data_IF_626366603392
#
_entry.id   IF_626366603392
#
_cell.length_a   1.000
_cell.length_b   1.000
_cell.length_c   1.000
_cell.angle_alpha   90.00
_cell.angle_beta   90.00
_cell.angle_gamma   90.00
#
_symmetry.space_group_name_H-M   'P 1'
#
loop_
_entity.id
_entity.type
_entity.pdbx_description
1 polymer ?
#
# COMPACT_ATOMS: atom_id res chain seq x y z
N UNK A 1 0.21 -5.56 21.54
CA UNK A 1 -1.07 -4.63 21.13
C UNK A 1 -1.31 -3.82 20.43
N UNK A 2 -0.34 -2.42 21.53
CA UNK A 2 -0.56 -1.50 19.98
C UNK A 2 -0.21 -1.33 19.15
N UNK A 3 1.20 -1.85 18.60
CA UNK A 3 1.73 -2.82 17.52
C UNK A 3 0.71 -3.07 16.46
N UNK A 4 0.24 -4.26 16.80
CA UNK A 4 -0.79 -4.71 15.82
C UNK A 4 -2.02 -4.18 15.54
N UNK A 5 -2.71 -3.09 16.53
CA UNK A 5 -3.53 -2.02 16.13
C UNK A 5 -3.14 -1.16 15.05
N UNK A 6 -1.68 -0.41 15.35
CA UNK A 6 -1.37 0.52 14.01
C UNK A 6 -0.93 -0.68 13.22
N UNK A 7 -0.45 -1.64 12.86
CA UNK A 7 -0.14 -2.55 11.58
C UNK A 7 -1.69 -2.74 10.92
N UNK A 8 -2.64 -3.27 12.02
CA UNK A 8 -4.27 -3.18 11.36
C UNK A 8 -4.95 -2.05 10.77
N UNK A 9 -4.50 -0.88 11.10
CA UNK A 9 -4.90 0.38 10.68
C UNK A 9 -4.23 0.80 9.64
N UNK A 10 -2.50 0.61 9.62
CA UNK A 10 -1.98 1.22 8.46
C UNK A 10 -2.42 0.05 7.32
N UNK A 11 -2.88 -0.84 7.51
CA UNK A 11 -3.44 -1.78 6.31
C UNK A 11 -4.77 -1.57 5.85
N UNK A 12 -5.59 -1.19 6.75
CA UNK A 12 -6.54 -0.67 6.16
C UNK A 12 -6.73 0.27 5.36
N UNK A 13 -5.92 1.29 6.30
CA UNK A 13 -5.79 2.55 5.23
C UNK A 13 -5.52 2.78 3.87
N UNK A 14 -4.58 1.62 3.55
CA UNK A 14 -3.57 1.52 2.00
C UNK A 14 -4.58 0.26 1.21
N UNK A 15 -5.36 -0.56 1.72
CA UNK A 15 -5.94 -1.49 1.11
C UNK A 15 -7.06 -0.85 0.50
N UNK A 16 -7.56 0.11 0.63
CA UNK A 16 -8.22 0.89 0.12
C UNK A 16 -8.05 1.44 -1.09
N UNK A 17 -7.01 2.01 -0.77
CA UNK A 17 -6.17 2.47 -2.60
C UNK A 17 -5.27 1.37 -3.23
N UNK A 18 -4.81 0.28 -2.74
CA UNK A 18 -4.94 -0.91 -3.82
C UNK A 18 -5.70 -1.50 -4.45
N UNK A 19 -6.67 -1.86 -3.57
CA UNK A 19 -8.59 -1.97 -4.07
C UNK A 19 -8.78 -1.02 -5.12
N UNK A 20 -8.54 0.05 -5.17
CA UNK A 20 -9.16 1.02 -6.50
C UNK A 20 -7.61 1.10 -7.56
N UNK A 21 -6.30 0.86 -7.44
CA UNK A 21 -5.43 0.78 -8.25
C UNK A 21 -5.75 -0.97 -8.69
N UNK A 22 -6.23 -1.95 -8.19
CA UNK A 22 -6.24 -3.12 -8.93
C UNK A 22 -7.69 -3.24 -9.50
N UNK A 23 -8.78 -2.14 -9.47
CA UNK A 23 -9.58 -2.00 -10.28
C UNK A 23 -9.34 -1.26 -11.53
N UNK A 24 -8.42 -0.20 -11.38
CA UNK A 24 -8.45 0.31 -12.50
C UNK A 24 -7.33 -0.13 -13.49
N UNK A 25 -6.70 -1.31 -13.32
CA UNK A 25 -5.54 -1.96 -13.81
C UNK A 25 -6.50 -3.19 -14.72
N UNK A 26 -7.50 -3.78 -14.41
CA UNK A 26 -8.07 -4.71 -14.61
C UNK A 26 -9.43 -4.54 -15.68
N UNK A 27 -10.01 -3.07 -15.65
CA UNK A 27 -10.69 -2.42 -15.98
C UNK A 27 -10.59 -1.59 -17.17
N UNK A 28 -9.13 -0.83 -16.82
CA UNK A 28 -8.51 -0.13 -17.90
C UNK A 28 -9.14 1.07 -17.83
N UNK A 29 -10.13 1.47 -16.91
CA UNK A 29 -10.95 2.91 -16.54
C UNK A 29 -12.21 2.53 -17.30
N UNK A 30 -12.57 1.37 -17.68
CA UNK A 30 -13.73 0.61 -18.22
C UNK A 30 -15.14 0.54 -17.10
N UNK A 31 -16.23 0.56 -17.13
CA UNK A 31 -17.38 -0.02 -16.29
C UNK A 31 -17.06 -1.34 -15.57
N UNK A 32 -17.10 -1.55 -14.53
CA UNK A 32 -16.79 -2.82 -13.95
C UNK A 32 -18.00 -3.92 -14.64
N UNK A 33 -17.10 -4.81 -15.04
CA UNK A 33 -17.67 -6.42 -15.13
C UNK A 33 -18.00 -7.40 -13.97
N UNK A 34 -18.99 -8.01 -13.97
CA UNK A 34 -19.06 -9.02 -13.10
C UNK A 34 -17.59 -10.24 -12.25
N UNK A 35 -16.95 -10.05 -13.31
CA UNK A 35 -15.75 -11.00 -12.96
C UNK A 35 -14.59 -9.83 -12.85
N UNK A 36 -14.77 -8.39 -12.40
CA UNK A 36 -13.67 -7.92 -11.97
C UNK A 36 -13.57 -7.79 -10.45
N UNK A 37 -14.83 -7.85 -9.73
CA UNK A 37 -15.31 -8.19 -8.37
C UNK A 37 -14.32 -9.17 -7.62
N UNK A 38 -14.14 -10.14 -8.01
CA UNK A 38 -13.24 -11.78 -8.17
C UNK A 38 -11.70 -10.77 -7.33
N UNK A 39 -11.06 -9.67 -8.05
CA UNK A 39 -10.26 -9.39 -8.06
C UNK A 39 -10.19 -8.55 -6.83
N UNK A 40 -11.03 -7.59 -6.05
CA UNK A 40 -11.31 -6.88 -5.18
C UNK A 40 -11.42 -8.00 -4.25
N UNK A 41 -12.12 -8.74 -4.07
CA UNK A 41 -12.05 -10.11 -3.24
C UNK A 41 -11.00 -10.58 -2.57
N UNK A 42 -10.25 -10.71 -3.77
CA UNK A 42 -9.12 -11.44 -3.54
C UNK A 42 -7.90 -10.80 -2.92
N UNK A 43 -7.99 -9.13 -3.10
CA UNK A 43 -7.57 -8.20 -2.50
C UNK A 43 -7.85 -8.06 -1.04
N UNK A 44 -8.85 -7.73 -1.08
CA UNK A 44 -9.09 -7.55 0.90
C UNK A 44 -9.70 -8.70 1.20
N UNK A 45 -8.92 -9.86 1.02
CA UNK A 45 -8.95 -11.57 2.08
C UNK A 45 -6.97 -11.21 2.11
N UNK A 46 -6.59 -11.13 1.00
CA UNK A 46 -5.35 -11.34 0.93
C UNK A 46 -4.28 -10.90 2.63
N UNK A 47 -4.49 -9.85 2.77
CA UNK A 47 -3.68 -9.59 4.34
C UNK A 47 -4.48 -10.04 5.64
N UNK A 48 -5.62 -10.60 5.61
CA UNK A 48 -6.59 -11.38 6.72
C UNK A 48 -5.60 -12.87 6.42
N UNK A 49 -5.63 -13.18 5.20
CA UNK A 49 -5.05 -14.67 4.73
C UNK A 49 -4.02 -14.62 5.27
N UNK A 50 -2.91 -13.61 5.08
CA UNK A 50 -1.11 -13.74 5.37
C UNK A 50 -1.14 -13.70 6.91
N UNK A 51 -2.09 -12.68 7.38
CA UNK A 51 -1.93 -12.24 8.87
C UNK A 51 -2.24 -13.85 10.05
N UNK A 52 -3.32 -14.33 9.10
CA UNK A 52 -3.67 -15.97 9.59
C UNK A 52 -2.38 -16.69 9.48
N UNK A 53 -1.91 -17.01 8.46
CA UNK A 53 -0.81 -17.96 7.99
C UNK A 53 0.51 -17.77 8.86
N UNK A 54 0.81 -16.30 9.07
CA UNK A 54 1.57 -15.58 10.01
C UNK A 54 1.80 -16.38 11.38
N UNK A 55 0.40 -16.61 11.95
CA UNK A 55 0.25 -17.04 13.13
C UNK A 55 0.48 -18.83 13.41
N UNK A 56 0.68 -19.67 12.05
CA UNK A 56 0.85 -20.64 12.14
C UNK A 56 2.23 -20.83 11.58
N UNK A 57 2.70 -20.09 10.36
CA UNK A 57 4.10 -20.02 10.15
C UNK A 57 4.46 -18.67 10.14
N UNK A 58 6.26 -18.30 11.23
CA UNK A 58 6.55 -17.16 11.52
C UNK A 58 7.65 -17.48 10.36
N UNK A 59 7.97 -16.60 9.50
CA UNK A 59 8.89 -16.49 8.07
C UNK A 59 10.32 -16.33 9.15
N UNK A 60 11.36 -16.86 8.65
CA UNK A 60 12.76 -15.95 9.33
C UNK A 60 12.73 -14.77 9.31
N UNK A 61 13.72 -14.23 9.87
CA UNK A 61 14.02 -12.44 10.42
C UNK A 61 14.39 -12.00 8.66
N UNK A 62 15.46 -13.07 8.08
CA UNK A 62 16.24 -12.85 6.75
C UNK A 62 14.91 -13.09 5.65
N UNK A 63 13.22 -14.02 5.87
CA UNK A 63 13.08 -14.08 4.82
C UNK A 63 11.74 -12.93 4.96
N UNK A 64 11.38 -12.79 6.21
CA UNK A 64 10.34 -11.40 6.47
C UNK A 64 11.08 -10.27 5.80
N UNK A 65 12.56 -9.95 6.22
CA UNK A 65 13.27 -8.93 5.88
C UNK A 65 13.01 -8.45 4.35
N UNK A 66 13.60 -9.47 3.72
CA UNK A 66 13.33 -9.67 2.18
C UNK A 66 12.14 -9.44 1.67
N UNK A 67 11.14 -10.27 2.45
CA UNK A 67 9.86 -9.72 1.73
C UNK A 67 9.59 -8.10 2.28
N UNK A 68 9.24 -7.85 2.95
CA UNK A 68 9.61 -6.12 3.49
C UNK A 68 10.18 -4.94 2.61
N UNK A 69 11.45 -5.49 2.18
CA UNK A 69 11.76 -4.70 1.11
C UNK A 69 11.70 -4.76 -0.28
N UNK A 70 11.16 -6.08 -0.68
CA UNK A 70 10.60 -6.15 -1.87
C UNK A 70 9.04 -5.22 -2.26
N UNK A 71 8.50 -6.10 -0.78
CA UNK A 71 7.60 -4.59 -0.85
C UNK A 71 7.43 -3.63 -0.68
N UNK A 72 8.32 -3.16 0.10
CA UNK A 72 8.74 -1.41 -0.19
C UNK A 72 8.91 -0.95 -1.41
N UNK A 73 9.94 -1.90 -2.15
CA UNK A 73 10.34 -1.46 -3.73
C UNK A 73 8.95 -1.52 -4.88
N UNK A 74 7.60 -2.48 -4.41
CA UNK A 74 6.89 -2.47 -5.02
C UNK A 74 6.54 -0.94 -4.84
N UNK A 75 5.86 -0.62 -3.53
CA UNK A 75 5.76 0.78 -3.44
C UNK A 75 5.89 2.08 -3.88
N UNK A 76 7.35 1.81 -3.62
CA UNK A 76 8.64 3.21 -4.31
C UNK A 76 8.46 2.84 -5.80
N UNK A 77 8.18 1.64 -6.66
CA UNK A 77 8.09 2.18 -7.70
C UNK A 77 6.66 2.61 -8.25
N UNK A 78 5.82 1.95 -8.20
CA UNK A 78 4.10 2.35 -8.37
C UNK A 78 4.27 4.27 -7.99
N UNK A 79 4.56 4.33 -6.98
CA UNK A 79 4.54 5.54 -6.17
C UNK A 79 5.57 6.40 -7.05
N UNK A 80 6.29 6.08 -7.58
CA UNK A 80 7.47 6.93 -8.17
C UNK A 80 6.95 7.05 -9.94
N UNK A 81 6.47 6.06 -10.43
CA UNK A 81 6.63 5.94 -11.83
C UNK A 81 5.12 6.10 -12.43
N UNK A 82 3.87 5.71 -11.54
CA UNK A 82 2.87 5.81 -12.11
C UNK A 82 1.98 7.22 -11.33
N UNK A 83 2.01 6.75 -9.92
CA UNK A 83 1.47 7.64 -8.80
C UNK A 83 1.47 9.76 -9.17
N UNK A 84 2.84 9.56 -8.94
CA UNK A 84 3.94 10.78 -9.06
C UNK A 84 3.40 11.86 -10.53
N UNK A 85 4.11 10.88 -11.79
CA UNK A 85 3.72 11.49 -13.25
C UNK A 85 2.08 12.11 -13.21
N UNK A 86 1.69 10.80 -12.98
CA UNK A 86 0.08 11.13 -13.33
C UNK A 86 -0.41 12.48 -12.02
N UNK A 87 -0.56 12.46 -11.02
CA UNK A 87 -0.45 13.89 -9.91
C UNK A 87 -0.36 14.97 -10.65
N UNK A 88 1.54 14.65 -11.26
CA UNK A 88 2.07 15.83 -12.30
C UNK A 88 1.10 17.03 -13.42
N UNK A 89 0.69 15.42 -13.76
CA UNK A 89 -0.27 15.51 -14.90
C UNK A 89 -1.43 16.54 -15.09
N UNK A 90 -2.03 16.38 -13.59
CA UNK A 90 -3.37 16.65 -12.98
C UNK A 90 -3.00 18.35 -12.90
N UNK A 91 -2.33 18.17 -12.14
CA UNK A 91 -2.05 19.49 -11.33
C UNK A 91 -0.73 19.28 -11.87
N UNK A 92 0.11 20.24 -12.87
CA UNK A 92 1.38 20.76 -13.24
C UNK A 92 1.94 22.00 -12.05
N UNK A 93 2.37 21.51 -10.88
CA UNK A 93 2.48 22.34 -10.22
C UNK A 93 3.53 22.22 -8.85
N UNK A 94 4.37 23.03 -8.30
CA UNK A 94 5.42 22.26 -7.34
C UNK A 94 4.67 22.09 -5.93
N UNK A 95 3.05 22.14 -5.84
CA UNK A 95 2.39 21.61 -4.87
C UNK A 95 2.09 19.85 -4.51
N UNK A 96 2.56 19.17 -6.18
CA UNK A 96 2.07 17.91 -5.62
C UNK A 96 3.62 17.38 -5.07
N UNK A 97 4.54 18.12 -5.42
CA UNK A 97 5.84 17.47 -5.01
C UNK A 97 6.24 18.06 -3.26
N UNK A 98 5.88 19.13 -3.07
CA UNK A 98 6.04 19.28 -1.91
C UNK A 98 4.89 18.54 -0.85
N UNK A 99 3.70 18.12 -1.45
CA UNK A 99 2.71 17.02 -0.88
C UNK A 99 3.40 15.62 -0.70
N UNK A 100 4.25 15.45 -1.62
CA UNK A 100 4.98 14.12 -1.60
C UNK A 100 6.00 13.96 -0.39
N UNK A 101 6.50 15.08 -0.61
CA UNK A 101 7.48 15.65 0.80
C UNK A 101 7.23 15.77 1.97
N UNK A 102 6.12 16.34 2.33
CA UNK A 102 5.12 16.53 3.37
C UNK A 102 4.97 14.93 3.94
N UNK A 103 3.96 14.29 3.02
CA UNK A 103 3.94 12.40 3.24
C UNK A 103 4.96 11.97 3.90
N UNK A 104 6.04 12.03 3.05
CA UNK A 104 7.36 10.92 4.01
C UNK A 104 7.83 12.03 4.98
N UNK A 105 8.30 13.03 5.05
CA UNK A 105 7.80 13.90 6.69
C UNK A 105 7.37 13.28 7.79
N UNK A 106 5.86 13.05 7.43
CA UNK A 106 4.56 12.61 8.11
C UNK A 106 4.68 11.36 8.66
N UNK A 107 4.97 10.50 7.77
CA UNK A 107 5.42 8.74 7.71
C UNK A 107 6.45 8.51 8.44
N UNK A 108 7.60 9.26 8.14
CA UNK A 108 8.88 9.03 8.58
C UNK A 108 8.82 9.64 10.15
N UNK A 109 8.65 11.02 10.75
CA UNK A 109 8.33 11.20 12.15
C UNK A 109 6.88 10.23 12.99
N UNK A 110 5.84 9.57 12.05
CA UNK A 110 5.09 8.75 13.41
C UNK A 110 5.94 7.41 13.44
N UNK A 111 6.60 6.87 12.03
CA UNK A 111 8.10 5.79 12.35
C UNK A 111 8.54 5.86 13.81
N UNK A 112 9.07 7.08 13.82
CA UNK A 112 10.11 7.61 14.71
C UNK A 112 9.67 7.80 16.11
N UNK A 113 8.58 7.99 15.94
CA UNK A 113 7.66 8.67 17.59
C UNK A 113 7.05 7.35 17.79
N UNK A 114 6.90 6.30 17.25
CA UNK A 114 6.06 5.10 17.03
C UNK A 114 7.22 3.73 17.55
N UNK A 115 8.45 3.92 17.01
CA UNK A 115 9.80 3.14 17.18
C UNK A 115 10.84 3.34 18.10
N UNK A 116 10.31 4.59 19.44
CA UNK A 116 11.29 5.22 20.58
C UNK A 116 10.34 4.67 21.60
#
# INVERSE_FOLDING_TARGET
>A
WQTGLLVALAVVAHDSSDGLNTILIITRGEPLAKGDIIFLILDAVAPVFGGILALVFLPSQTALAVFLALAAGFFLYTATSDLLPEAHRRSPSLTVSLAAIIGVVIIGGAVTLLGG
#
